data_IF_917279331009
#
_entry.id   IF_917279331009
#
_cell.length_a   1.000
_cell.length_b   1.000
_cell.length_c   1.000
_cell.angle_alpha   90.00
_cell.angle_beta   90.00
_cell.angle_gamma   90.00
#
_symmetry.space_group_name_H-M   'P 1'
#
loop_
_entity.id
_entity.type
_entity.pdbx_description
1 polymer ?
#
# COMPACT_ATOMS: atom_id res chain seq x y z
N UNK A 1 -11.51 12.82 7.03
CA UNK A 1 -11.49 13.18 5.49
C UNK A 1 -10.82 14.95 5.81
N UNK A 2 -9.98 15.30 5.43
CA UNK A 2 -9.43 16.88 5.80
C UNK A 2 -9.47 17.58 4.25
N UNK A 3 -10.32 18.09 3.94
CA UNK A 3 -10.34 18.40 2.95
C UNK A 3 -10.44 20.06 2.40
N UNK A 4 -9.20 20.24 1.08
CA UNK A 4 -8.72 21.94 1.47
C UNK A 4 -9.52 22.06 -0.67
N UNK A 5 -9.31 22.91 -0.44
CA UNK A 5 -9.69 23.98 -1.86
C UNK A 5 -8.83 25.03 -2.35
N UNK A 6 -8.75 24.53 -3.55
CA UNK A 6 -7.63 25.49 -4.04
C UNK A 6 -7.97 26.72 -5.21
N UNK A 7 -7.86 27.28 -4.94
CA UNK A 7 -8.96 28.26 -5.36
C UNK A 7 -7.46 28.91 -6.09
N UNK A 8 -8.29 30.53 -7.19
CA UNK A 8 -7.49 30.96 -7.68
C UNK A 8 -8.60 32.15 -8.06
N UNK A 9 -8.49 33.36 -8.35
CA UNK A 9 -9.02 34.75 -8.41
C UNK A 9 -7.96 35.86 -9.28
N UNK A 10 -8.43 36.36 -10.38
CA UNK A 10 -7.84 37.54 -10.86
C UNK A 10 -7.16 38.46 -9.54
N UNK A 11 -6.25 39.26 -9.69
CA UNK A 11 -5.57 40.59 -8.82
C UNK A 11 -6.38 41.82 -9.26
N UNK A 12 -7.87 42.53 -8.60
CA UNK A 12 -8.65 43.01 -9.71
C UNK A 12 -7.92 44.24 -9.45
N UNK A 13 -7.32 44.73 -8.48
CA UNK A 13 -6.17 46.33 -8.66
C UNK A 13 -4.90 45.81 -8.13
N UNK A 14 -5.11 44.73 -7.08
CA UNK A 14 -3.78 43.88 -6.84
C UNK A 14 -4.56 42.58 -5.97
N UNK A 15 -3.20 42.02 -6.03
CA UNK A 15 -3.55 40.25 -4.90
C UNK A 15 -3.86 40.50 -3.87
N UNK A 16 -3.67 41.21 -2.68
CA UNK A 16 -3.52 41.87 -1.91
C UNK A 16 -5.06 42.39 -1.27
N UNK A 17 -5.84 42.94 -2.27
CA UNK A 17 -7.01 43.53 -2.31
C UNK A 17 -7.90 42.16 -2.94
N UNK A 18 -7.42 41.41 -3.76
CA UNK A 18 -8.66 39.51 -4.10
C UNK A 18 -8.51 38.87 -2.65
N UNK A 19 -7.65 39.24 -1.94
CA UNK A 19 -6.78 38.19 -0.81
C UNK A 19 -8.05 38.39 0.64
N UNK A 20 -8.00 40.18 0.37
CA UNK A 20 -8.62 40.62 1.74
C UNK A 20 -10.16 40.66 1.04
N UNK A 21 -10.68 40.77 -0.06
CA UNK A 21 -12.35 40.74 -0.66
C UNK A 21 -12.52 39.50 -0.21
N UNK A 22 -12.12 38.06 -0.15
CA UNK A 22 -12.17 37.06 -0.06
C UNK A 22 -12.65 36.56 1.39
N UNK A 23 -11.56 37.50 1.97
CA UNK A 23 -11.75 36.76 3.78
C UNK A 23 -12.65 37.71 4.49
N UNK A 24 -12.98 39.00 4.07
CA UNK A 24 -14.07 39.52 4.47
C UNK A 24 -15.31 38.80 4.08
N UNK A 25 -15.57 38.50 2.86
CA UNK A 25 -17.27 38.05 2.67
C UNK A 25 -17.35 36.41 3.50
N UNK A 26 -16.00 35.99 3.47
CA UNK A 26 -15.99 34.63 4.23
C UNK A 26 -16.33 34.91 5.43
N UNK A 27 -15.62 35.96 6.29
CA UNK A 27 -15.95 36.40 7.49
C UNK A 27 -17.00 36.56 7.76
N UNK A 28 -17.37 37.51 7.26
CA UNK A 28 -19.07 38.31 7.74
C UNK A 28 -19.96 37.04 7.69
N UNK A 29 -19.91 36.18 6.63
CA UNK A 29 -20.79 34.54 7.04
C UNK A 29 -20.36 33.67 7.87
N UNK A 30 -20.07 34.02 9.25
CA UNK A 30 -19.72 33.43 10.44
C UNK A 30 -18.10 32.58 10.08
N UNK A 31 -17.45 33.20 9.49
CA UNK A 31 -15.71 32.22 9.28
C UNK A 31 -16.34 30.62 9.12
N UNK A 32 -16.55 30.67 7.22
CA UNK A 32 -16.98 29.73 6.83
C UNK A 32 -15.55 28.55 6.56
N UNK A 33 -14.85 29.36 6.45
CA UNK A 33 -13.28 28.75 6.10
C UNK A 33 -12.14 29.17 6.91
N UNK A 34 -11.07 28.63 7.24
CA UNK A 34 -9.70 28.77 7.25
C UNK A 34 -9.28 29.39 5.89
N UNK A 35 -8.25 30.31 5.77
CA UNK A 35 -7.84 30.65 4.31
C UNK A 35 -5.90 30.50 4.70
N UNK A 36 -5.74 30.21 3.93
CA UNK A 36 -3.86 30.62 3.37
C UNK A 36 -3.37 31.19 1.86
N UNK A 37 -2.57 32.25 1.63
CA UNK A 37 -2.10 32.39 0.30
C UNK A 37 -1.29 31.27 0.13
N UNK A 38 -1.63 31.01 -1.20
CA UNK A 38 -0.47 29.82 -1.67
C UNK A 38 0.51 30.54 -2.96
N UNK A 39 1.58 30.76 -2.38
CA UNK A 39 2.59 31.26 -3.04
C UNK A 39 2.83 31.21 -3.90
N UNK A 40 2.64 31.07 -5.93
CA UNK A 40 2.93 30.69 -6.66
C UNK A 40 4.13 31.41 -7.15
N UNK A 41 4.89 30.96 -7.74
CA UNK A 41 6.26 32.36 -8.34
C UNK A 41 5.77 32.58 -9.93
N UNK A 42 6.98 33.49 -10.13
CA UNK A 42 6.51 33.56 -11.86
C UNK A 42 7.22 32.24 -12.52
N UNK A 43 6.50 31.82 -13.11
CA UNK A 43 6.68 30.41 -14.18
C UNK A 43 6.82 31.06 -15.69
N UNK A 44 7.63 30.70 -16.53
CA UNK A 44 7.90 30.99 -17.49
C UNK A 44 6.05 30.71 -18.33
N UNK A 45 5.65 31.74 -18.70
CA UNK A 45 4.39 31.27 -19.46
C UNK A 45 4.70 31.62 -21.11
N UNK A 46 3.99 29.89 -22.19
CA UNK A 46 4.27 29.56 -23.14
C UNK A 46 3.80 30.74 -24.08
N UNK A 47 2.61 29.99 -25.43
CA UNK A 47 1.88 30.61 -25.98
C UNK A 47 0.95 29.80 -25.91
N UNK A 48 -0.42 30.54 -26.07
CA UNK A 48 -1.55 29.95 -25.79
C UNK A 48 -1.69 28.76 -26.21
N UNK A 49 -1.54 27.92 -27.32
CA UNK A 49 -1.67 26.51 -27.76
C UNK A 49 -0.72 25.69 -26.90
N UNK A 50 0.71 26.10 -26.15
CA UNK A 50 1.03 25.69 -25.52
C UNK A 50 0.46 25.42 -24.21
N UNK A 51 -0.01 26.14 -23.57
CA UNK A 51 -1.04 26.38 -22.16
C UNK A 51 -2.03 25.29 -22.17
N UNK A 52 -2.99 25.26 -23.59
CA UNK A 52 -3.97 24.89 -23.65
C UNK A 52 -3.71 23.47 -23.42
N UNK A 53 -2.77 22.90 -24.28
CA UNK A 53 -1.89 21.31 -24.22
C UNK A 53 -1.88 20.72 -22.79
N UNK A 54 -1.35 21.91 -22.35
CA UNK A 54 -0.88 21.41 -20.88
C UNK A 54 -1.83 21.75 -19.93
N UNK A 55 -3.11 21.71 -19.97
CA UNK A 55 -3.93 22.01 -18.65
C UNK A 55 -4.40 20.77 -18.80
N UNK A 56 -4.99 20.02 -19.85
CA UNK A 56 -5.23 18.71 -20.03
C UNK A 56 -3.73 17.39 -19.73
N UNK A 57 -2.57 17.53 -20.04
CA UNK A 57 -1.29 17.01 -19.32
C UNK A 57 -1.45 16.69 -18.19
N UNK A 58 -1.79 18.03 -17.65
CA UNK A 58 -1.13 18.11 -15.81
C UNK A 58 -2.16 17.55 -15.62
N UNK A 59 -3.59 17.52 -16.03
CA UNK A 59 -5.11 16.71 -15.21
C UNK A 59 -4.55 15.79 -15.05
N UNK A 60 -3.84 15.12 -16.10
CA UNK A 60 -3.17 13.35 -16.24
C UNK A 60 -2.51 13.49 -15.00
N UNK A 61 -1.39 14.18 -15.04
CA UNK A 61 -0.34 14.16 -14.16
C UNK A 61 -0.80 14.39 -12.44
N UNK A 62 -1.67 15.36 -12.50
CA UNK A 62 -2.05 15.16 -11.16
C UNK A 62 -2.89 14.29 -10.76
N UNK A 63 -3.75 13.11 -11.49
CA UNK A 63 -4.36 12.32 -10.82
C UNK A 63 -3.51 11.09 -10.92
N UNK A 64 -1.98 10.84 -11.97
CA UNK A 64 -1.10 10.07 -12.10
C UNK A 64 -0.40 10.24 -10.16
N UNK A 65 -0.27 11.51 -9.82
CA UNK A 65 1.06 11.72 -9.13
C UNK A 65 -0.04 11.27 -7.71
N UNK A 66 -1.21 12.11 -7.15
CA UNK A 66 -2.28 11.56 -6.36
C UNK A 66 -2.06 10.11 -6.10
N UNK A 67 -2.35 9.07 -7.34
CA UNK A 67 -2.28 7.75 -7.05
C UNK A 67 -1.27 7.38 -6.77
N UNK A 68 0.07 7.83 -7.34
CA UNK A 68 1.37 7.38 -6.88
C UNK A 68 1.55 7.44 -5.46
N UNK A 69 1.02 8.47 -5.15
CA UNK A 69 1.01 9.30 -3.31
C UNK A 69 0.35 7.96 -2.30
N UNK A 70 -0.98 7.87 -3.08
CA UNK A 70 -1.55 6.96 -1.98
C UNK A 70 -1.16 5.81 -2.08
N UNK A 71 -1.23 5.25 -3.36
CA UNK A 71 -0.51 3.81 -3.44
C UNK A 71 1.22 3.57 -2.05
N UNK A 72 2.18 4.65 -2.11
CA UNK A 72 2.95 4.83 -1.18
C UNK A 72 1.98 4.50 0.11
N UNK A 73 1.30 5.06 0.66
CA UNK A 73 0.70 5.56 1.71
C UNK A 73 0.20 4.36 2.20
N UNK A 74 -0.47 3.78 1.64
CA UNK A 74 -1.35 2.14 1.73
C UNK A 74 -0.01 1.07 1.89
N UNK A 75 0.55 0.89 0.94
CA UNK A 75 1.71 0.07 1.14
C UNK A 75 2.54 0.19 1.92
N UNK A 76 2.62 1.36 2.42
CA UNK A 76 3.96 1.40 4.01
C UNK A 76 2.35 1.30 5.15
N UNK A 77 1.33 1.20 5.07
CA UNK A 77 0.46 0.84 5.76
C UNK A 77 0.24 -0.60 5.97
N UNK A 78 0.46 -1.08 4.74
CA UNK A 78 0.69 -3.18 4.80
C UNK A 78 1.96 -3.45 5.26
N UNK A 79 2.98 -3.06 5.08
CA UNK A 79 4.25 -3.23 5.50
C UNK A 79 4.42 -3.04 7.40
N UNK A 80 3.71 -2.07 7.82
CA UNK A 80 3.69 -1.87 9.25
C UNK A 80 3.20 -3.21 10.06
N UNK A 81 2.08 -4.02 9.51
CA UNK A 81 1.69 -4.88 9.73
C UNK A 81 1.19 -4.48 11.60
N UNK A 82 1.58 -4.80 12.88
CA UNK A 82 1.27 -4.53 13.70
C UNK A 82 2.05 -3.48 14.82
N UNK A 83 2.29 -2.33 13.38
CA UNK A 83 2.98 -0.99 13.68
C UNK A 83 2.00 0.24 13.28
N UNK A 84 0.55 -0.51 12.73
CA UNK A 84 -0.45 0.51 11.69
C UNK A 84 -0.69 1.41 12.12
N UNK A 85 -0.65 1.37 13.87
CA UNK A 85 -0.48 2.78 14.25
C UNK A 85 -0.18 3.78 14.17
N UNK A 86 1.13 3.83 13.95
CA UNK A 86 2.03 4.60 13.95
C UNK A 86 2.00 5.31 12.59
N UNK A 87 1.26 4.72 11.14
CA UNK A 87 1.80 4.91 9.91
C UNK A 87 0.99 6.96 9.38
N UNK A 88 0.23 7.14 10.19
CA UNK A 88 -0.25 8.35 10.70
C UNK A 88 0.71 9.96 10.93
N UNK A 89 2.10 9.46 11.51
CA UNK A 89 3.13 9.58 12.01
C UNK A 89 4.37 10.05 11.21
N UNK A 90 3.86 8.66 10.70
CA UNK A 90 5.20 8.30 9.02
C UNK A 90 4.86 9.11 7.68
N UNK A 91 3.46 9.48 7.72
CA UNK A 91 3.10 10.14 6.44
C UNK A 91 3.32 11.58 6.44
N UNK A 92 5.18 11.75 6.12
CA UNK A 92 5.28 12.98 6.16
C UNK A 92 5.81 13.46 5.42
N UNK A 93 5.47 15.53 4.32
CA UNK A 93 5.66 16.03 3.89
C UNK A 93 7.05 16.87 4.09
N UNK A 94 8.30 16.78 3.58
CA UNK A 94 9.41 17.27 4.22
C UNK A 94 9.48 17.25 5.55
N UNK A 95 9.33 16.60 6.39
CA UNK A 95 9.23 16.18 7.65
C UNK A 95 8.13 17.03 8.36
N UNK A 96 7.40 17.70 7.76
CA UNK A 96 6.30 17.96 8.33
C UNK A 96 4.82 16.93 8.27
N UNK A 97 3.80 17.47 8.65
CA UNK A 97 2.04 16.68 9.03
C UNK A 97 2.18 17.54 7.40
N UNK A 98 1.16 16.78 6.53
CA UNK A 98 0.74 17.23 5.22
C UNK A 98 -0.36 18.26 5.31
N UNK A 99 -0.71 18.73 6.42
CA UNK A 99 -1.55 19.87 6.67
C UNK A 99 -0.46 21.17 6.83
N UNK A 100 0.04 21.11 7.91
CA UNK A 100 1.45 22.19 8.06
C UNK A 100 1.78 21.94 6.82
N UNK A 101 2.37 21.41 5.56
CA UNK A 101 2.99 21.24 4.57
C UNK A 101 2.20 22.09 3.58
N UNK A 102 0.89 21.90 3.62
CA UNK A 102 -0.21 22.46 2.61
C UNK A 102 -0.39 24.22 3.13
N UNK A 103 -0.62 24.26 4.09
CA UNK A 103 -0.94 25.36 4.69
C UNK A 103 0.49 26.50 4.82
N UNK A 104 1.48 26.02 4.26
CA UNK A 104 2.86 26.55 4.13
C UNK A 104 4.04 26.18 2.89
N UNK A 105 2.94 25.90 2.13
CA UNK A 105 3.34 25.26 0.77
C UNK A 105 4.27 26.94 0.17
N UNK A 106 5.61 26.22 -0.06
CA UNK A 106 6.70 27.37 -1.04
C UNK A 106 7.22 26.61 -1.82
N UNK A 107 7.45 27.29 -3.27
CA UNK A 107 7.41 26.24 -4.65
C UNK A 107 9.25 25.73 -4.13
N UNK A 108 9.36 24.85 -4.27
CA UNK A 108 11.00 23.96 -4.64
C UNK A 108 11.85 24.44 -5.67
N UNK A 109 12.09 25.79 -5.58
CA UNK A 109 13.36 26.23 -6.66
C UNK A 109 14.42 25.33 -7.10
N UNK A 110 14.99 24.03 -6.51
CA UNK A 110 16.04 23.42 -6.57
C UNK A 110 15.21 22.67 -7.05
N UNK A 111 14.52 21.73 -7.05
CA UNK A 111 13.74 20.70 -7.77
C UNK A 111 12.91 21.06 -8.78
N UNK A 112 12.51 22.13 -9.09
CA UNK A 112 11.68 22.59 -10.34
C UNK A 112 12.30 24.06 -10.44
N UNK A 113 13.09 24.67 -11.14
CA UNK A 113 13.56 25.56 -11.75
C UNK A 113 12.86 26.44 -12.25
N UNK A 114 12.20 27.62 -12.10
CA UNK A 114 11.53 28.52 -12.64
C UNK A 114 11.50 29.28 -13.92
N UNK A 115 12.76 29.25 -14.13
CA UNK A 115 13.30 29.11 -15.71
C UNK A 115 13.11 28.54 -16.45
N UNK A 116 13.14 27.26 -16.46
CA UNK A 116 12.27 26.71 -17.40
C UNK A 116 11.34 26.35 -17.85
N UNK A 117 10.79 25.72 -19.15
CA UNK A 117 9.54 25.54 -19.54
C UNK A 117 8.47 25.04 -18.47
N UNK A 118 6.92 25.34 -18.35
CA UNK A 118 6.19 24.53 -17.64
C UNK A 118 6.13 22.96 -18.26
N UNK A 119 6.22 22.74 -19.32
CA UNK A 119 6.61 21.43 -19.74
C UNK A 119 7.65 20.79 -19.08
N UNK A 120 8.90 21.43 -19.19
CA UNK A 120 9.50 20.48 -18.99
C UNK A 120 9.72 20.54 -17.23
N UNK A 121 9.34 21.17 -16.34
CA UNK A 121 9.34 20.92 -14.97
C UNK A 121 8.13 19.78 -14.59
N UNK A 122 6.76 19.88 -15.45
CA UNK A 122 6.19 18.81 -15.98
C UNK A 122 6.72 17.36 -16.12
N UNK A 123 7.60 17.89 -17.17
CA UNK A 123 8.09 16.09 -17.47
C UNK A 123 9.27 16.12 -16.57
N UNK A 124 9.92 16.40 -15.89
CA UNK A 124 10.88 16.32 -14.48
C UNK A 124 9.89 15.70 -13.59
N UNK A 125 9.08 16.14 -13.48
CA UNK A 125 7.65 15.73 -11.68
C UNK A 125 7.12 14.32 -12.43
N UNK A 126 7.21 14.36 -13.64
CA UNK A 126 6.25 12.65 -14.45
C UNK A 126 7.36 11.66 -14.27
N UNK A 127 8.54 12.22 -14.76
CA UNK A 127 10.04 11.33 -14.51
C UNK A 127 10.28 10.85 -13.22
N UNK A 128 9.69 11.87 -12.18
CA UNK A 128 10.45 11.43 -10.65
C UNK A 128 9.21 10.42 -10.09
N UNK A 129 7.59 10.75 -10.08
CA UNK A 129 6.82 10.11 -9.65
C UNK A 129 6.69 8.65 -10.38
N UNK A 130 7.07 8.50 -11.99
CA UNK A 130 7.09 7.12 -12.42
C UNK A 130 8.69 6.37 -11.60
N UNK A 131 9.58 6.82 -11.74
CA UNK A 131 10.43 6.17 -10.97
C UNK A 131 10.25 5.40 -9.70
N UNK A 132 9.41 6.07 -9.09
CA UNK A 132 8.72 6.03 -7.55
C UNK A 132 8.04 4.74 -7.59
N UNK A 133 7.36 4.79 -9.16
CA UNK A 133 6.08 3.55 -8.73
C UNK A 133 6.79 2.51 -9.38
N UNK A 134 7.75 2.44 -10.59
CA UNK A 134 8.24 1.91 -10.90
C UNK A 134 9.53 0.85 -9.12
N UNK A 135 10.25 1.59 -8.85
CA UNK A 135 10.67 1.12 -7.78
C UNK A 135 10.06 0.31 -6.72
N UNK A 136 8.57 0.89 -6.25
CA UNK A 136 7.65 0.59 -5.67
C UNK A 136 7.00 -0.72 -5.94
N UNK A 137 7.37 -0.94 -7.16
CA UNK A 137 6.82 -2.27 -7.49
C UNK A 137 7.54 -3.45 -7.39
N UNK A 138 8.83 -3.51 -7.57
CA UNK A 138 10.05 -4.15 -7.40
C UNK A 138 10.60 -4.55 -5.93
N UNK A 139 10.48 -3.32 -5.22
CA UNK A 139 10.76 -3.30 -3.84
C UNK A 139 9.52 -4.20 -2.94
N UNK A 140 8.30 -3.83 -3.78
CA UNK A 140 7.05 -4.57 -2.66
C UNK A 140 6.75 -5.91 -3.26
N UNK A 141 7.51 -6.58 -4.80
CA UNK A 141 7.22 -7.77 -5.05
C UNK A 141 8.19 -8.60 -4.08
N UNK A 142 9.78 -7.95 -4.28
CA UNK A 142 10.95 -8.59 -3.52
C UNK A 142 10.18 -9.01 -2.10
N UNK A 143 9.73 -7.88 -1.25
CA UNK A 143 9.22 -8.19 -0.09
C UNK A 143 8.16 -8.94 0.07
N UNK A 144 7.37 -8.97 -0.47
CA UNK A 144 6.15 -10.57 -0.57
C UNK A 144 6.30 -11.61 -0.52
N UNK A 145 7.52 -11.12 -1.84
CA UNK A 145 7.71 -13.21 -2.31
C UNK A 145 8.36 -13.35 -1.16
N UNK A 146 9.24 -12.95 -0.16
CA UNK A 146 9.98 -13.04 0.89
C UNK A 146 8.84 -13.60 2.29
N UNK A 147 8.20 -12.82 2.38
CA UNK A 147 6.92 -12.62 3.24
C UNK A 147 5.78 -14.09 3.25
N UNK A 148 5.72 -14.53 2.05
CA UNK A 148 4.71 -15.63 1.59
C UNK A 148 5.90 -16.84 1.55
N UNK A 149 6.77 -16.86 1.07
CA UNK A 149 7.84 -17.40 0.92
C UNK A 149 8.16 -18.52 2.52
N UNK A 150 8.11 -17.44 3.72
CA UNK A 150 8.20 -17.34 4.98
C UNK A 150 6.86 -18.14 5.42
N UNK A 151 5.70 -17.41 5.31
CA UNK A 151 4.57 -17.60 5.50
C UNK A 151 4.12 -19.49 5.18
N UNK A 152 4.48 -19.60 3.91
CA UNK A 152 4.45 -20.90 3.60
C UNK A 152 5.06 -22.28 4.13
N UNK A 153 6.52 -22.04 4.53
CA UNK A 153 7.60 -22.62 5.83
C UNK A 153 6.50 -22.63 6.70
N UNK A 154 6.39 -21.73 7.58
CA UNK A 154 5.54 -21.58 8.87
C UNK A 154 4.39 -22.32 8.98
N UNK A 155 3.49 -22.76 7.73
CA UNK A 155 1.77 -23.15 7.86
C UNK A 155 2.75 -24.59 7.61
N UNK A 156 3.50 -25.31 6.95
CA UNK A 156 4.16 -26.44 6.63
C UNK A 156 4.73 -26.46 8.24
N UNK A 157 4.80 -25.86 9.32
CA UNK A 157 5.90 -26.31 10.61
C UNK A 157 4.62 -26.04 11.36
N UNK A 158 3.00 -25.88 10.75
CA UNK A 158 1.81 -25.71 12.03
C UNK A 158 0.53 -26.37 11.33
N UNK A 159 -0.08 -27.45 12.24
CA UNK A 159 -0.92 -28.17 11.97
C UNK A 159 -1.20 -29.10 12.60
N UNK A 160 -1.95 -30.20 12.23
CA UNK A 160 -1.90 -31.41 13.30
C UNK A 160 -0.81 -32.16 12.73
N UNK A 161 -0.79 -33.36 13.35
CA UNK A 161 0.44 -34.07 13.35
C UNK A 161 -0.08 -35.06 11.92
N UNK A 162 -1.04 -35.09 11.69
CA UNK A 162 -1.25 -35.63 9.80
C UNK A 162 -0.86 -34.99 8.85
N UNK A 163 -0.46 -33.26 8.94
CA UNK A 163 0.25 -32.80 7.67
C UNK A 163 1.12 -32.02 8.08
N UNK A 164 1.19 -31.73 9.25
CA UNK A 164 2.31 -30.93 10.04
C UNK A 164 3.66 -31.51 9.22
N UNK A 165 4.93 -30.85 9.27
CA UNK A 165 6.19 -31.08 9.16
C UNK A 165 6.82 -31.41 10.32
N UNK A 166 6.95 -33.01 10.76
CA UNK A 166 7.40 -33.50 11.88
C UNK A 166 8.77 -33.54 12.59
N UNK A 167 9.67 -33.24 11.31
CA UNK A 167 10.92 -33.17 11.86
C UNK A 167 11.36 -32.22 12.92
N UNK A 168 10.68 -31.39 13.66
CA UNK A 168 11.08 -30.87 14.44
C UNK A 168 10.44 -31.50 15.89
N UNK A 169 10.09 -32.90 15.82
CA UNK A 169 9.31 -33.86 16.70
C UNK A 169 10.00 -35.35 17.19
N UNK A 170 11.42 -35.26 16.05
CA UNK A 170 11.69 -36.73 16.12
C UNK A 170 12.93 -36.44 15.83
N UNK A 171 13.63 -37.39 16.75
CA UNK A 171 15.51 -37.36 16.60
C UNK A 171 16.10 -38.43 15.80
N UNK A 172 17.30 -38.41 16.46
CA UNK A 172 18.33 -39.50 15.33
C UNK A 172 17.70 -40.87 16.38
N UNK A 173 17.62 -41.17 16.99
CA UNK A 173 18.05 -41.99 18.02
C UNK A 173 16.56 -42.71 17.99
N UNK A 174 15.78 -42.28 17.52
CA UNK A 174 14.23 -42.72 17.27
C UNK A 174 14.37 -43.54 15.90
N UNK A 175 14.67 -43.76 14.96
CA UNK A 175 15.42 -44.05 13.42
C UNK A 175 16.02 -45.01 13.41
N UNK A 176 16.74 -46.57 13.12
CA UNK A 176 17.44 -47.12 12.94
C UNK A 176 17.69 -46.75 11.33
N UNK A 177 19.06 -46.16 10.88
CA UNK A 177 19.99 -45.63 10.58
C UNK A 177 20.99 -46.76 9.69
N UNK A 178 20.95 -46.61 8.10
CA UNK A 178 21.80 -47.19 7.22
C UNK A 178 21.71 -48.94 7.51
N UNK A 179 20.84 -49.27 8.01
CA UNK A 179 20.29 -50.51 8.06
C UNK A 179 20.33 -50.89 6.38
N UNK A 180 20.65 -52.38 5.94
CA UNK A 180 20.43 -52.56 4.78
C UNK A 180 18.85 -52.97 4.94
N UNK A 181 18.32 -53.79 5.60
CA UNK A 181 16.88 -54.64 5.72
C UNK A 181 16.23 -54.01 6.70
N UNK A 182 16.13 -53.08 7.42
CA UNK A 182 15.51 -52.85 8.01
C UNK A 182 15.22 -51.17 7.89
N UNK A 183 14.27 -50.39 8.24
CA UNK A 183 13.50 -48.80 8.49
C UNK A 183 12.52 -48.76 9.50
N UNK A 184 12.97 -47.68 10.09
CA UNK A 184 11.40 -47.30 10.85
C UNK A 184 10.64 -46.59 10.24
N UNK A 185 9.56 -46.53 10.22
CA UNK A 185 8.07 -45.64 9.76
C UNK A 185 7.77 -44.75 10.94
N UNK A 186 7.28 -43.49 10.73
CA UNK A 186 6.12 -43.09 11.75
C UNK A 186 4.67 -43.44 11.29
N UNK A 187 4.04 -43.16 12.28
CA UNK A 187 2.28 -43.38 12.04
C UNK A 187 1.89 -42.78 12.98
N UNK A 188 1.09 -42.25 12.36
CA UNK A 188 -0.11 -41.18 13.02
C UNK A 188 -1.66 -42.21 13.46
N UNK A 189 -1.55 -42.38 15.20
CA UNK A 189 -2.68 -42.76 15.50
C UNK A 189 -3.26 -42.42 16.01
N UNK A 190 -4.81 -42.12 16.05
CA UNK A 190 -5.83 -41.24 16.82
C UNK A 190 -5.42 -41.78 18.10
N UNK A 191 -6.32 -41.21 19.11
CA UNK A 191 -5.83 -41.26 20.67
C UNK A 191 -6.95 -42.22 20.86
N UNK A 192 -8.01 -42.23 20.69
CA UNK A 192 -9.01 -43.51 20.86
C UNK A 192 -8.75 -44.79 20.56
N UNK A 193 -7.76 -44.80 19.76
CA UNK A 193 -6.87 -46.18 18.96
C UNK A 193 -5.71 -46.54 19.85
N UNK A 194 -5.20 -45.70 20.79
CA UNK A 194 -3.75 -46.45 21.22
C UNK A 194 -3.49 -47.74 22.12
N UNK A 195 -4.39 -47.92 22.61
CA UNK A 195 -4.78 -49.57 23.12
C UNK A 195 -4.66 -50.67 21.93
N UNK A 196 -5.42 -49.87 20.98
CA UNK A 196 -5.60 -51.31 19.87
C UNK A 196 -4.18 -51.49 19.07
N UNK A 197 -3.71 -50.12 18.72
CA UNK A 197 -2.21 -49.58 18.14
C UNK A 197 -0.96 -50.89 19.17
N UNK A 198 -1.14 -50.61 20.17
CA UNK A 198 -0.02 -51.19 21.66
C UNK A 198 -0.23 -52.80 21.09
N UNK A 199 -1.72 -53.16 21.10
CA UNK A 199 -1.78 -54.89 21.18
C UNK A 199 -1.71 -55.60 19.55
N UNK A 200 -1.72 -54.52 18.70
CA UNK A 200 -1.90 -55.20 17.15
C UNK A 200 -0.66 -55.03 16.20
N UNK A 201 -0.15 -53.74 16.19
CA UNK A 201 1.17 -52.97 15.59
C UNK A 201 2.48 -54.50 14.90
N UNK A 202 2.62 -55.03 16.02
CA UNK A 202 3.36 -56.46 16.10
C UNK A 202 2.97 -57.54 14.97
N UNK A 203 1.54 -57.55 14.83
CA UNK A 203 1.30 -58.40 14.16
C UNK A 203 0.48 -58.14 12.42
N UNK A 204 0.58 -57.08 12.22
CA UNK A 204 -0.15 -56.35 11.64
C UNK A 204 0.75 -56.85 9.82
N UNK A 205 2.04 -57.21 9.81
CA UNK A 205 2.89 -57.94 9.30
C UNK A 205 3.56 -58.88 9.92
N UNK A 206 4.11 -59.70 9.00
CA UNK A 206 5.47 -60.67 9.11
C UNK A 206 6.53 -59.34 9.15
N UNK A 207 7.77 -59.74 10.10
CA UNK A 207 8.83 -59.24 9.86
C UNK A 207 8.60 -57.35 10.43
N UNK A 208 7.76 -57.81 11.38
CA UNK A 208 7.44 -56.41 12.32
C UNK A 208 8.52 -56.46 13.47
N UNK A 209 9.58 -55.47 14.27
CA UNK A 209 10.28 -56.10 14.99
C UNK A 209 9.72 -55.75 16.29
N UNK A 210 9.30 -56.61 17.46
CA UNK A 210 8.83 -56.66 18.76
C UNK A 210 9.26 -55.74 19.60
N UNK A 211 8.68 -54.71 20.09
CA UNK A 211 8.87 -53.78 21.10
C UNK A 211 9.53 -52.68 20.91
N UNK A 212 9.22 -52.28 19.32
CA UNK A 212 9.99 -50.82 18.57
C UNK A 212 9.16 -49.60 18.65
N UNK A 213 8.07 -50.20 19.15
CA UNK A 213 7.21 -48.89 18.95
C UNK A 213 7.13 -48.01 20.19
N UNK A 214 7.18 -46.48 20.00
CA UNK A 214 7.65 -45.53 21.13
C UNK A 214 6.65 -44.62 20.25
N UNK A 215 6.23 -43.44 21.54
CA UNK A 215 4.99 -42.48 21.25
C UNK A 215 6.56 -41.65 21.48
N UNK A 216 6.62 -40.42 20.26
CA UNK A 216 7.31 -39.05 19.92
C UNK A 216 6.61 -38.07 20.21
N UNK A 217 5.73 -37.87 19.64
CA UNK A 217 4.53 -36.66 20.35
C UNK A 217 3.16 -36.90 20.18
N UNK A 218 2.37 -36.38 20.69
CA UNK A 218 0.83 -36.04 20.42
C UNK A 218 0.51 -34.67 20.72
N UNK A 219 -0.91 -35.25 19.88
CA UNK A 219 -1.61 -33.27 19.94
C UNK A 219 -2.95 -33.95 20.44
N UNK A 220 -4.01 -33.01 20.06
CA UNK A 220 -5.41 -33.62 20.98
C UNK A 220 -5.88 -34.74 20.46
N UNK A 221 -5.65 -34.96 19.10
CA UNK A 221 -6.44 -35.94 18.13
C UNK A 221 -5.72 -37.34 18.22
N UNK A 222 -4.41 -36.83 17.66
CA UNK A 222 -3.03 -38.24 17.10
C UNK A 222 -2.45 -38.13 18.19
N UNK A 223 -1.37 -39.66 17.87
CA UNK A 223 -0.12 -39.60 18.37
C UNK A 223 0.82 -39.76 17.72
N UNK A 224 1.96 -40.25 17.66
CA UNK A 224 2.85 -40.32 16.51
C UNK A 224 3.73 -40.96 16.95
N UNK A 225 3.66 -42.36 16.83
CA UNK A 225 4.31 -43.30 16.91
C UNK A 225 5.62 -43.79 15.95
N UNK A 226 6.58 -44.43 16.67
CA UNK A 226 8.25 -44.96 15.75
C UNK A 226 6.97 -46.91 15.23
N UNK A 227 7.73 -47.39 14.14
CA UNK A 227 7.76 -48.48 14.47
C UNK A 227 8.85 -49.26 13.32
N UNK A 228 10.17 -50.06 14.22
CA UNK A 228 10.72 -50.37 13.42
C UNK A 228 10.32 -52.04 12.59
N UNK A 229 10.14 -51.96 11.10
CA UNK A 229 10.14 -53.23 10.06
C UNK A 229 11.17 -53.72 8.98
N UNK A 230 10.62 -54.46 8.69
CA UNK A 230 11.61 -54.87 7.49
C UNK A 230 11.37 -53.99 6.10
N UNK A 231 11.91 -53.44 5.29
CA UNK A 231 11.59 -52.52 3.92
C UNK A 231 11.00 -52.87 3.39
N UNK A 232 10.67 -54.77 3.37
CA UNK A 232 10.43 -55.48 2.18
C UNK A 232 8.57 -55.63 2.20
N UNK A 233 8.32 -55.39 3.78
CA UNK A 233 7.18 -55.57 3.96
C UNK A 233 6.39 -53.84 4.34
N UNK A 234 7.05 -52.59 4.04
CA UNK A 234 6.77 -51.35 4.29
C UNK A 234 5.36 -50.96 3.91
N UNK A 235 5.13 -51.43 2.36
CA UNK A 235 4.08 -51.54 1.59
C UNK A 235 2.41 -52.42 2.32
N UNK A 236 2.94 -53.18 2.75
CA UNK A 236 2.11 -54.47 3.31
C UNK A 236 1.27 -53.77 4.56
N UNK A 237 2.50 -53.51 5.68
CA UNK A 237 2.55 -52.85 6.58
C UNK A 237 1.57 -51.48 6.50
N UNK A 238 1.62 -50.79 5.99
CA UNK A 238 1.05 -49.20 5.31
C UNK A 238 -0.38 -49.33 5.06
N UNK A 239 -0.76 -51.04 4.24
CA UNK A 239 -1.81 -51.10 3.63
C UNK A 239 -3.10 -51.50 5.29
N UNK A 240 -2.47 -52.46 6.29
CA UNK A 240 -3.00 -53.22 7.07
C UNK A 240 -2.72 -51.63 8.56
N UNK A 241 -2.15 -50.81 8.27
CA UNK A 241 -2.87 -49.65 9.24
C UNK A 241 -3.67 -48.95 8.59
N UNK A 242 -4.16 -48.35 7.62
CA UNK A 242 -5.24 -48.02 7.10
C UNK A 242 -6.50 -48.34 7.03
N UNK A 243 -6.23 -49.94 7.21
CA UNK A 243 -7.72 -50.82 7.97
C UNK A 243 -7.91 -50.54 9.42
N UNK A 244 -7.38 -50.31 9.94
CA UNK A 244 -7.31 -50.28 11.46
C UNK A 244 -7.32 -48.44 11.64
N UNK A 245 -7.24 -47.79 10.62
CA UNK A 245 -7.68 -46.23 10.54
C UNK A 245 -6.08 -45.52 11.12
N UNK A 246 -5.26 -46.08 10.90
CA UNK A 246 -3.75 -45.51 11.43
C UNK A 246 -3.26 -45.13 9.95
N UNK A 247 -2.13 -43.84 10.23
CA UNK A 247 -1.67 -43.42 9.14
C UNK A 247 -0.15 -43.29 9.03
N UNK A 248 0.44 -44.10 8.11
CA UNK A 248 1.69 -43.83 7.81
C UNK A 248 2.25 -42.85 7.69
N UNK A 249 3.08 -42.21 7.75
CA UNK A 249 3.43 -40.78 7.42
C UNK A 249 4.45 -40.97 6.56
N UNK A 250 4.89 -40.49 5.28
CA UNK A 250 5.88 -40.63 4.62
C UNK A 250 6.59 -39.65 4.78
N UNK A 251 7.86 -40.13 5.82
CA UNK A 251 8.90 -39.15 6.17
C UNK A 251 10.26 -40.64 6.26
N UNK A 252 11.42 -39.82 5.51
CA UNK A 252 12.78 -40.59 5.96
C UNK A 252 13.43 -39.50 6.70
N UNK A 253 13.87 -40.01 7.89
CA UNK A 253 14.74 -38.83 9.00
C UNK A 253 15.99 -39.01 8.40
N UNK A 254 16.58 -37.64 7.63
CA UNK A 254 17.58 -36.92 7.14
C UNK A 254 18.60 -36.00 7.79
N UNK A 255 19.32 -36.00 8.76
CA UNK A 255 19.51 -35.15 10.08
C UNK A 255 20.32 -33.83 9.07
N UNK A 256 20.90 -34.07 7.75
CA UNK A 256 21.44 -32.82 6.68
C UNK A 256 19.87 -31.74 6.07
N UNK A 257 18.75 -32.33 5.75
CA UNK A 257 17.68 -31.87 5.44
C UNK A 257 16.87 -31.32 6.13
N UNK A 258 17.17 -32.05 7.58
CA UNK A 258 16.13 -31.21 8.56
C UNK A 258 17.14 -29.81 9.19
N UNK A 259 18.36 -29.90 9.56
CA UNK A 259 18.67 -28.60 9.71
C UNK A 259 19.28 -28.02 8.57
N UNK A 260 18.37 -28.16 7.37
CA UNK A 260 18.74 -27.03 5.74
C UNK A 260 17.19 -26.68 6.25
N UNK A 261 16.50 -27.21 6.32
CA UNK A 261 15.09 -26.39 6.52
C UNK A 261 14.80 -25.48 7.46
N UNK A 262 15.25 -26.19 8.75
CA UNK A 262 15.67 -25.26 10.19
C UNK A 262 15.92 -23.61 9.86
N UNK A 263 17.46 -23.66 9.35
CA UNK A 263 18.13 -23.02 8.69
C UNK A 263 17.77 -22.01 7.70
N UNK A 264 16.85 -22.34 6.63
CA UNK A 264 15.87 -21.82 5.50
C UNK A 264 15.22 -20.94 6.47
N UNK A 265 14.22 -21.24 7.37
CA UNK A 265 13.17 -20.64 8.09
C UNK A 265 13.83 -19.68 8.95
N UNK A 266 14.82 -19.78 9.28
CA UNK A 266 16.01 -18.86 10.28
C UNK A 266 16.29 -17.79 9.67
N UNK A 267 17.11 -18.09 8.03
CA UNK A 267 17.47 -17.22 7.33
C UNK A 267 16.49 -16.19 6.70
N UNK A 268 15.28 -17.02 6.53
CA UNK A 268 13.88 -16.12 6.12
C UNK A 268 13.11 -15.40 7.01
N UNK A 269 13.63 -15.24 8.05
CA UNK A 269 13.35 -14.28 9.17
C UNK A 269 13.93 -13.44 9.54
N UNK A 270 15.46 -13.60 9.36
CA UNK A 270 16.34 -12.46 9.59
C UNK A 270 16.40 -11.96 8.36
N UNK A 271 16.06 -12.21 7.14
CA UNK A 271 16.04 -11.72 5.60
C UNK A 271 15.03 -10.56 5.61
N UNK A 272 14.03 -11.09 6.31
CA UNK A 272 12.86 -9.74 6.21
C UNK A 272 12.89 -8.78 7.33
N UNK A 273 13.56 -9.59 8.58
CA UNK A 273 13.81 -8.15 9.65
C UNK A 273 14.91 -7.40 9.20
N UNK A 274 16.18 -7.97 8.12
CA UNK A 274 16.93 -6.94 7.83
C UNK A 274 16.22 -5.86 6.56
N UNK A 275 15.71 -6.53 5.54
CA UNK A 275 14.44 -5.80 4.71
C UNK A 275 13.61 -4.84 5.38
N UNK A 276 13.04 -5.29 6.41
CA UNK A 276 11.77 -4.27 7.48
C UNK A 276 12.28 -2.80 6.99
N UNK A 277 13.69 -2.46 7.96
CA UNK A 277 14.22 -1.49 7.85
C UNK A 277 14.37 -0.27 6.75
N UNK A 278 15.16 -0.88 6.17
CA UNK A 278 15.67 -0.21 4.62
C UNK A 278 14.01 0.33 3.68
N UNK A 279 13.30 -1.16 4.00
CA UNK A 279 11.92 -0.77 3.39
C UNK A 279 10.94 0.49 3.92
N UNK A 280 10.96 0.39 5.06
CA UNK A 280 10.10 1.12 5.76
C UNK A 280 10.63 2.72 5.40
N UNK A 281 11.61 3.13 5.79
CA UNK A 281 12.53 4.11 5.23
C UNK A 281 12.52 4.72 4.26
N UNK A 282 12.56 3.96 2.91
CA UNK A 282 12.35 4.20 1.93
C UNK A 282 10.82 4.61 1.11
N UNK A 283 10.30 3.70 1.93
CA UNK A 283 8.85 4.28 1.51
C UNK A 283 8.12 5.70 2.43
N UNK A 284 8.80 6.29 3.07
CA UNK A 284 8.64 7.01 4.00
C UNK A 284 9.38 8.44 3.13
N UNK A 285 10.31 8.29 2.67
CA UNK A 285 11.20 9.42 1.94
C UNK A 285 10.13 9.51 0.62
N UNK A 286 10.21 8.37 -0.25
CA UNK A 286 9.53 8.76 -1.32
C UNK A 286 7.71 9.13 -1.07
N UNK A 287 7.19 9.07 -0.03
CA UNK A 287 5.94 8.77 0.31
C UNK A 287 5.78 10.82 0.24
N UNK A 288 7.09 11.40 0.90
CA UNK A 288 7.47 12.92 1.25
C UNK A 288 7.67 13.47 -0.28
N UNK A 289 8.38 12.56 -1.32
CA UNK A 289 8.56 13.13 -2.51
C UNK A 289 7.83 13.08 -3.57
N UNK A 290 7.03 12.16 -3.70
CA UNK A 290 5.63 11.94 -4.23
C UNK A 290 4.43 13.39 -4.09
N UNK A 291 4.11 12.74 -2.40
CA UNK A 291 3.34 13.96 -2.22
C UNK A 291 3.67 15.64 -2.29
N UNK A 292 5.04 15.71 -2.61
CA UNK A 292 5.39 17.07 -2.40
C UNK A 292 5.77 17.30 -4.26
N UNK A 293 5.72 16.52 -4.84
CA UNK A 293 5.74 16.67 -6.22
C UNK A 293 3.84 16.91 -7.12
N UNK A 294 3.39 16.86 -6.02
CA UNK A 294 1.74 16.06 -6.10
C UNK A 294 1.13 17.47 -6.10
N UNK A 295 2.05 18.51 -4.90
CA UNK A 295 1.22 19.92 -4.85
C UNK A 295 1.92 20.42 -5.64
N UNK A 296 2.58 20.52 -5.93
CA UNK A 296 3.79 21.36 -7.15
C UNK A 296 3.06 21.28 -8.47
N UNK A 297 2.22 20.11 -8.94
CA UNK A 297 1.35 19.42 -10.10
C UNK A 297 0.23 20.69 -9.77
N UNK A 298 -0.36 20.66 -8.88
CA UNK A 298 -1.47 21.42 -8.44
C UNK A 298 -1.49 22.96 -8.44
N UNK A 299 -0.23 23.11 -7.72
CA UNK A 299 0.03 24.58 -8.40
C UNK A 299 0.37 24.92 -10.06
N UNK A 300 0.74 24.31 -10.69
CA UNK A 300 1.14 24.62 -12.00
C UNK A 300 0.22 24.54 -12.60
N UNK A 301 -0.82 23.46 -12.42
CA UNK A 301 -2.27 23.31 -12.50
C UNK A 301 -3.28 24.74 -12.55
N UNK A 302 -2.66 25.37 -10.89
CA UNK A 302 -3.61 26.67 -10.45
C UNK A 302 -3.00 27.81 -11.62
N UNK A 303 -2.05 27.86 -12.08
CA UNK A 303 -1.05 28.85 -12.98
C UNK A 303 -1.34 28.62 -13.95
N UNK A 304 -1.61 27.64 -14.97
CA UNK A 304 -1.81 27.65 -16.12
C UNK A 304 -3.17 27.58 -16.18
N UNK A 305 -4.22 27.33 -15.76
CA UNK A 305 -6.00 27.79 -15.84
C UNK A 305 -5.91 29.29 -15.13
N UNK A 306 -4.88 29.67 -14.21
CA UNK A 306 -5.41 31.22 -14.22
C UNK A 306 -4.85 32.33 -15.23
N UNK A 307 -3.70 31.68 -16.06
CA UNK A 307 -3.69 32.09 -17.14
C UNK A 307 -4.56 32.07 -18.17
N UNK A 308 -4.90 30.50 -18.40
CA UNK A 308 -5.98 30.89 -19.36
C UNK A 308 -7.50 31.44 -19.46
N UNK A 309 -7.72 31.55 -18.37
CA UNK A 309 -9.29 32.75 -17.46
C UNK A 309 -8.36 33.85 -17.71
N UNK A 310 -8.02 34.55 -17.08
CA UNK A 310 -7.85 35.73 -16.45
C UNK A 310 -6.63 36.58 -17.81
N UNK A 311 -5.95 36.01 -18.78
CA UNK A 311 -5.28 36.25 -19.66
C UNK A 311 -4.14 36.63 -18.84
N UNK A 312 -3.01 37.61 -19.55
CA UNK A 312 -1.54 38.21 -19.47
C UNK A 312 -1.74 40.08 -19.08
N UNK A 313 -0.51 40.87 -18.24
CA UNK A 313 -0.25 40.13 -17.70
C UNK A 313 -0.92 39.06 -16.20
N UNK A 314 0.13 38.14 -15.78
CA UNK A 314 -0.15 36.92 -14.69
C UNK A 314 -0.38 37.85 -13.59
N UNK A 315 -1.42 37.62 -13.42
CA UNK A 315 -2.19 38.73 -12.43
C UNK A 315 -3.34 38.22 -11.62
N UNK A 316 -3.08 37.05 -10.86
CA UNK A 316 -4.21 36.22 -9.84
C UNK A 316 -3.34 36.30 -8.50
N UNK A 317 -4.26 35.83 -7.46
CA UNK A 317 -3.97 35.43 -6.18
C UNK A 317 -4.77 33.74 -5.79
N UNK A 318 -3.70 32.83 -6.09
CA UNK A 318 -4.08 31.43 -5.60
C UNK A 318 -4.08 31.63 -4.01
N UNK A 319 -5.28 30.45 -3.77
CA UNK A 319 -5.44 30.88 -1.80
C UNK A 319 -6.22 29.17 -1.73
N UNK A 320 -5.57 28.74 -0.58
CA UNK A 320 -5.96 27.51 0.09
C UNK A 320 -7.18 27.77 1.19
N UNK A 321 -8.25 27.16 0.69
CA UNK A 321 -9.67 27.42 1.75
C UNK A 321 -9.76 26.10 2.26
N UNK A 322 -9.86 25.96 3.74
CA UNK A 322 -9.85 25.11 4.87
C UNK A 322 -11.21 25.07 5.25
N UNK A 323 -12.29 24.57 4.36
CA UNK A 323 -13.50 24.55 5.26
C UNK A 323 -14.10 24.27 6.19
N UNK A 324 -15.05 24.63 6.99
CA UNK A 324 -15.72 23.67 7.89
C UNK A 324 -16.79 22.70 7.75
N UNK A 325 -16.71 21.69 8.08
CA UNK A 325 -17.72 20.09 7.79
C UNK A 325 -19.24 20.98 7.28
N UNK A 326 -19.35 21.32 8.06
CA UNK A 326 -20.95 21.79 7.81
C UNK A 326 -21.33 23.25 7.16
N UNK A 327 -20.26 24.19 6.76
CA UNK A 327 -20.10 24.93 5.81
C UNK A 327 -19.71 24.72 4.33
N UNK A 328 -19.50 24.34 4.06
CA UNK A 328 -19.12 23.71 2.38
C UNK A 328 -19.95 24.36 1.59
N UNK A 329 -21.19 23.34 1.60
CA UNK A 329 -22.44 24.76 0.43
C UNK A 329 -22.57 26.04 0.69
N UNK A 330 -22.68 26.68 1.97
CA UNK A 330 -22.40 28.31 1.98
C UNK A 330 -21.79 28.81 1.75
N UNK A 331 -19.94 28.22 2.01
CA UNK A 331 -19.21 28.95 1.68
C UNK A 331 -19.54 28.90 -0.09
N UNK A 332 -18.97 27.97 -0.63
CA UNK A 332 -20.12 27.32 -2.17
C UNK A 332 -20.88 28.50 -2.63
N UNK A 333 -21.72 29.04 -1.85
CA UNK A 333 -22.58 30.03 -2.40
C UNK A 333 -22.35 31.58 -2.09
N UNK A 334 -21.19 31.49 -1.74
CA UNK A 334 -20.23 32.99 -1.20
C UNK A 334 -19.47 33.19 -2.19
N UNK A 335 -18.22 32.01 -2.52
CA UNK A 335 -17.68 31.89 -3.60
C UNK A 335 -18.73 31.79 -4.99
N UNK A 336 -19.44 31.67 -5.18
CA UNK A 336 -20.03 31.54 -6.83
C UNK A 336 -20.77 33.22 -6.25
N UNK A 337 -21.59 34.14 -5.60
CA UNK A 337 -21.54 34.97 -5.50
C UNK A 337 -20.47 36.53 -5.59
N UNK A 338 -19.64 35.61 -4.96
CA UNK A 338 -18.15 37.01 -5.50
C UNK A 338 -17.71 36.67 -6.03
N UNK A 339 -17.41 36.07 -7.06
CA UNK A 339 -17.12 35.82 -8.47
C UNK A 339 -17.92 35.33 -9.79
N UNK A 340 -19.34 35.54 -9.34
CA UNK A 340 -20.14 35.11 -10.10
C UNK A 340 -19.54 36.43 -11.85
N UNK A 341 -19.30 37.27 -11.78
CA UNK A 341 -18.67 38.46 -12.70
C UNK A 341 -17.58 37.77 -13.66
N UNK A 342 -16.73 36.62 -13.27
CA UNK A 342 -15.64 36.20 -14.14
C UNK A 342 -16.30 34.94 -15.13
N UNK A 343 -17.76 34.71 -14.75
CA UNK A 343 -18.42 33.62 -16.08
C UNK A 343 -18.66 34.29 -17.60
N UNK A 344 -17.48 33.62 -18.19
CA UNK A 344 -17.47 34.36 -19.20
C UNK A 344 -18.46 33.19 -20.37
N UNK A 345 -19.53 33.41 -20.47
CA UNK A 345 -20.73 32.58 -20.96
C UNK A 345 -20.22 31.61 -22.25
N UNK A 346 -19.11 32.46 -22.98
CA UNK A 346 -18.99 32.26 -24.40
C UNK A 346 -17.94 30.34 -23.77
N UNK A 347 -17.17 30.07 -22.77
CA UNK A 347 -16.64 28.78 -22.79
C UNK A 347 -17.86 28.00 -21.83
N UNK A 348 -18.69 27.54 -21.73
CA UNK A 348 -19.88 27.09 -20.96
C UNK A 348 -20.46 25.96 -22.47
N UNK A 349 -20.84 26.72 -23.39
CA UNK A 349 -21.69 26.48 -24.52
C UNK A 349 -20.83 25.23 -25.52
N UNK A 350 -19.46 25.08 -25.04
CA UNK A 350 -18.93 23.63 -25.74
C UNK A 350 -18.79 22.63 -24.66
N UNK A 351 -18.89 22.75 -23.78
CA UNK A 351 -18.83 22.13 -22.34
C UNK A 351 -20.09 20.83 -21.63
N UNK A 352 -20.99 21.60 -22.14
CA UNK A 352 -22.47 21.61 -22.08
C UNK A 352 -23.38 20.87 -22.90
N UNK A 353 -22.69 19.41 -23.85
CA UNK A 353 -23.43 18.94 -24.55
C UNK A 353 -23.27 17.74 -24.01
N UNK A 354 -24.51 17.30 -22.68
CA UNK A 354 -24.55 16.54 -22.28
C UNK A 354 -25.67 15.24 -23.15
N UNK A 355 -24.49 14.45 -23.94
CA UNK A 355 -24.78 13.57 -24.80
C UNK A 355 -25.85 12.22 -23.90
N UNK A 356 -26.76 11.66 -23.71
CA UNK A 356 -27.39 10.81 -23.29
C UNK A 356 -26.65 9.32 -23.29
N UNK A 357 -26.13 8.71 -22.79
CA UNK A 357 -25.37 7.11 -23.07
C UNK A 357 -23.72 7.40 -22.90
N UNK A 358 -22.96 8.41 -22.87
CA UNK A 358 -21.69 8.44 -22.27
C UNK A 358 -21.34 9.30 -21.17
N UNK A 359 -21.12 8.29 -20.32
CA UNK A 359 -20.77 8.34 -19.04
C UNK A 359 -19.64 9.22 -18.97
N UNK A 360 -19.46 10.71 -19.23
CA UNK A 360 -18.48 11.60 -19.16
C UNK A 360 -19.06 12.94 -17.69
N UNK A 361 -18.20 12.56 -16.77
CA UNK A 361 -18.37 13.04 -15.55
C UNK A 361 -18.67 13.78 -15.74
N UNK A 362 -19.76 15.30 -15.12
CA UNK A 362 -20.11 16.32 -14.62
C UNK A 362 -19.15 16.83 -14.49
N UNK A 363 -17.73 17.75 -14.88
CA UNK A 363 -16.63 18.61 -14.33
C UNK A 363 -17.64 20.07 -13.75
N UNK A 364 -17.24 19.94 -12.23
CA UNK A 364 -17.93 20.78 -11.74
C UNK A 364 -17.27 22.06 -11.99
N UNK A 365 -18.30 22.96 -12.63
CA UNK A 365 -17.49 24.03 -13.30
C UNK A 365 -18.21 25.72 -12.35
N UNK A 366 -17.04 26.50 -11.78
CA UNK A 366 -17.44 27.38 -10.87
C UNK A 366 -16.49 28.67 -12.29
N UNK A 367 -17.11 29.59 -11.69
CA UNK A 367 -16.68 30.83 -12.69
C UNK A 367 -15.46 31.02 -11.85
N UNK A 368 -14.36 30.72 -10.94
CA UNK A 368 -13.71 30.31 -10.61
C UNK A 368 -12.03 29.60 -10.45
N UNK A 369 -11.50 29.47 -10.73
CA UNK A 369 -10.39 28.54 -10.75
C UNK A 369 -10.77 27.28 -9.57
N UNK A 370 -10.73 26.03 -9.31
CA UNK A 370 -11.21 25.32 -8.42
C UNK A 370 -10.20 24.54 -8.74
N UNK A 371 -9.33 23.58 -7.63
CA UNK A 371 -9.16 22.26 -7.44
C UNK A 371 -9.62 21.88 -5.96
N UNK A 372 -9.96 20.44 -5.81
CA UNK A 372 -10.25 20.02 -4.70
C UNK A 372 -8.88 19.13 -4.24
N UNK A 373 -8.19 19.00 -2.92
CA UNK A 373 -7.60 18.69 -2.26
C UNK A 373 -7.46 17.52 -1.11
N UNK A 374 -7.66 16.59 -1.30
CA UNK A 374 -7.76 15.41 0.10
C UNK A 374 -6.58 14.69 0.29
N UNK A 375 -6.27 15.60 1.80
CA UNK A 375 -4.75 15.05 2.45
C UNK A 375 -5.01 13.73 3.24
N UNK A 376 -6.13 13.32 3.16
CA UNK A 376 -6.24 11.52 3.82
C UNK A 376 -5.88 10.83 2.78
N UNK A 377 -4.90 10.53 2.54
CA UNK A 377 -4.22 9.44 1.86
C UNK A 377 -4.51 7.93 1.96
N UNK A 378 -5.30 7.68 2.92
CA UNK A 378 -5.92 6.29 3.03
C UNK A 378 -7.32 6.22 3.07
N UNK A 379 -7.69 5.20 2.24
CA UNK A 379 -9.36 5.14 1.53
C UNK A 379 -9.97 4.17 3.42
N UNK A 380 -10.72 5.31 3.83
CA UNK A 380 -11.71 4.85 5.04
C UNK A 380 -12.43 3.50 4.18
N UNK A 381 -12.75 3.54 3.17
CA UNK A 381 -13.53 2.52 2.38
C UNK A 381 -13.14 1.12 2.41
N UNK A 382 -12.68 0.52 3.21
CA UNK A 382 -12.10 -1.09 3.63
C UNK A 382 -11.94 -0.96 5.14
N UNK A 383 -12.83 -0.57 5.72
CA UNK A 383 -13.46 -0.66 7.30
C UNK A 383 -14.61 -1.12 7.93
#
# INVERSE_FOLDING_TARGET
MTEYWLISAPGEKTCQQTWEKLNNEVSQQQNLSVNYKLNIPDLKVGTLDVLVGMSDDLGKLDAFCEGIARKVAQYLGDVLEEQRDKLQENLLANGMDLNTYLTRFQWDMAKYPIKQSLKNIADIISKQVSQIDSDLKSKASNYNNLKQNLQSLERKATGSLLTRNIGDMVKKEDFVLSSEYLQTVVVCVPKQFYPEWKLKYETLTDMVVPRSTSLLAEDNEYGLFTVTLFKRVVDEFKHHCREHKFIVRDFVYDEEQLMAGKNEISKLEADKKRQFGPLVRWLKVNFSEAFTAWIHVKALRVFVESVLRYGLPVNFQAMLLHPYKKTMKRLRDVLNQLYSHLDNTAYTAEKEIDIPGLGLASQEYYPYVFYKINVDMLDVAKF
#
